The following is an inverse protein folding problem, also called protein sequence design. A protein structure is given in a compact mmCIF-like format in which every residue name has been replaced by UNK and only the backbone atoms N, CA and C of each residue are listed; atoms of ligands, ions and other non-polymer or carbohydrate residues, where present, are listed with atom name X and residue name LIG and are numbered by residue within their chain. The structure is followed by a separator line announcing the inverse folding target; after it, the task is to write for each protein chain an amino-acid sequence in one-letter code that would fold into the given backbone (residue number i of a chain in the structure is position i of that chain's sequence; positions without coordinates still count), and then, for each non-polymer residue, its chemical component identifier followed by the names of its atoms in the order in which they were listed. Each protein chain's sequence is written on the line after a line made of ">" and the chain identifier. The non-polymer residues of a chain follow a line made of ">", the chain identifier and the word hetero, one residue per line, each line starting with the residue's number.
data_IF_221456433641
#
_entry.id   IF_221456433641
#
_cell.length_a   1.000
_cell.length_b   1.000
_cell.length_c   1.000
_cell.angle_alpha   90.00
_cell.angle_beta   90.00
_cell.angle_gamma   90.00
#
_symmetry.space_group_name_H-M   'P 1'
#
loop_
_entity.id
_entity.type
_entity.pdbx_description
1 polymer ?
#
# COMPACT_ATOMS: atom_id res chain seq x y z
N UNK A 1 9.04 -20.79 10.42
CA UNK A 1 8.68 -19.81 11.70
C UNK A 1 8.91 -18.19 11.67
N UNK A 2 9.85 -18.10 10.61
CA UNK A 2 10.15 -16.37 10.31
C UNK A 2 9.16 -16.13 9.39
N UNK A 3 8.58 -17.22 8.62
CA UNK A 3 7.95 -16.10 7.59
C UNK A 3 6.29 -16.36 8.51
N UNK A 4 5.90 -16.85 9.23
CA UNK A 4 4.58 -17.30 9.83
C UNK A 4 4.95 -15.81 10.94
N UNK A 5 5.88 -15.39 11.56
CA UNK A 5 5.82 -14.13 12.36
C UNK A 5 6.01 -13.14 11.48
N UNK A 6 6.49 -12.76 10.66
CA UNK A 6 6.15 -11.65 9.58
C UNK A 6 5.01 -11.81 9.22
N UNK A 7 4.48 -12.82 8.52
CA UNK A 7 3.14 -12.42 8.48
C UNK A 7 1.98 -11.77 9.41
N UNK A 8 2.32 -12.69 10.42
CA UNK A 8 1.30 -12.52 11.77
C UNK A 8 1.57 -10.85 12.18
N UNK A 9 2.81 -10.53 12.45
CA UNK A 9 3.26 -9.03 12.43
C UNK A 9 2.51 -8.00 11.95
N UNK A 10 2.77 -8.22 10.41
CA UNK A 10 2.36 -7.55 9.88
C UNK A 10 0.68 -6.89 9.62
N UNK A 11 0.32 -8.43 9.62
CA UNK A 11 -1.29 -8.33 9.90
C UNK A 11 -1.74 -7.99 11.22
N UNK A 12 -1.08 -7.79 12.09
CA UNK A 12 -1.52 -7.06 13.17
C UNK A 12 -1.53 -6.32 13.00
N UNK A 13 -0.49 -5.42 12.39
CA UNK A 13 -0.35 -3.64 12.12
C UNK A 13 -1.87 -3.07 11.12
N UNK A 14 -1.75 -3.98 9.96
CA UNK A 14 -2.96 -3.96 9.01
C UNK A 14 -4.40 -4.08 9.76
N UNK A 15 -4.35 -4.28 10.88
CA UNK A 15 -6.01 -5.05 11.60
C UNK A 15 -5.83 -3.55 12.35
N UNK A 16 -5.09 -2.91 13.33
CA UNK A 16 -5.29 -1.81 14.00
C UNK A 16 -5.59 -0.76 13.45
N UNK A 17 -4.58 -0.40 12.11
CA UNK A 17 -4.80 0.48 11.24
C UNK A 17 -5.98 0.49 10.78
N UNK A 18 -6.61 -0.85 10.41
CA UNK A 18 -8.19 -0.88 9.32
C UNK A 18 -9.22 -0.56 10.61
N UNK A 19 -8.87 -1.03 11.31
CA UNK A 19 -10.01 -0.78 12.84
C UNK A 19 -9.95 1.14 13.04
N UNK A 20 -9.07 1.39 13.34
CA UNK A 20 -8.95 2.83 13.74
C UNK A 20 -9.62 3.36 12.45
N UNK A 21 -9.23 3.25 11.42
CA UNK A 21 -9.89 4.00 10.09
C UNK A 21 -11.21 3.52 9.95
N UNK A 22 -11.96 2.26 10.45
CA UNK A 22 -13.05 2.24 10.48
C UNK A 22 -13.97 3.35 11.09
N UNK A 23 -13.40 2.78 12.49
CA UNK A 23 -13.73 4.20 13.76
C UNK A 23 -14.01 5.87 13.35
N UNK A 24 -12.78 5.90 12.72
CA UNK A 24 -12.59 7.90 12.37
C UNK A 24 -13.23 8.04 10.94
N UNK A 25 -13.14 7.05 10.49
CA UNK A 25 -13.48 7.23 9.00
C UNK A 25 -14.76 6.56 8.93
N UNK A 26 -16.16 6.76 9.76
CA UNK A 26 -17.17 5.33 9.42
C UNK A 26 -17.94 5.47 7.83
N UNK A 27 -17.66 6.61 7.30
CA UNK A 27 -18.44 6.78 5.82
C UNK A 27 -17.57 6.64 4.88
N UNK A 28 -16.03 6.20 5.13
CA UNK A 28 -15.36 5.88 4.01
C UNK A 28 -15.64 4.75 2.98
N UNK A 29 -15.33 4.84 2.02
CA UNK A 29 -15.73 3.69 0.84
C UNK A 29 -13.89 3.59 0.28
N UNK A 30 -13.61 2.53 -0.07
CA UNK A 30 -12.40 1.58 -0.77
C UNK A 30 -12.67 2.92 -1.66
N UNK A 31 -13.66 3.48 -2.74
CA UNK A 31 -13.41 4.66 -3.85
C UNK A 31 -12.75 5.92 -2.62
N UNK A 32 -13.57 6.59 -1.55
CA UNK A 32 -13.25 7.67 -1.27
C UNK A 32 -11.71 7.77 -0.38
N UNK A 33 -11.20 6.31 -0.21
CA UNK A 33 -9.85 5.92 0.52
C UNK A 33 -9.22 6.34 -0.54
N UNK A 34 -9.09 5.74 -1.82
CA UNK A 34 -8.06 5.72 -3.24
C UNK A 34 -8.46 7.41 -3.45
N UNK A 35 -9.63 8.29 -3.24
CA UNK A 35 -9.82 9.86 -3.73
C UNK A 35 -8.34 10.59 -2.44
N UNK A 36 -8.45 10.14 -0.90
CA UNK A 36 -7.86 10.55 -0.29
C UNK A 36 -6.21 10.21 -0.47
N UNK A 37 -5.87 8.85 -0.96
CA UNK A 37 -4.78 8.32 -1.12
C UNK A 37 -3.99 9.08 -2.29
N UNK A 38 -4.74 9.78 -3.63
CA UNK A 38 -4.20 10.67 -4.33
C UNK A 38 -3.79 12.05 -3.65
N UNK A 39 -4.47 12.38 -3.09
CA UNK A 39 -4.44 13.71 -2.38
C UNK A 39 -3.11 13.85 -1.73
N UNK A 40 -2.74 12.77 -0.96
CA UNK A 40 -1.79 12.09 -0.29
C UNK A 40 -0.21 12.16 -0.92
N UNK A 41 -0.35 11.63 -1.81
CA UNK A 41 0.36 11.20 -2.97
C UNK A 41 1.03 12.87 -3.79
N UNK A 42 -0.14 13.67 -4.01
CA UNK A 42 0.58 14.80 -4.04
C UNK A 42 1.25 15.84 -3.06
N UNK A 43 0.79 15.89 -1.76
CA UNK A 43 1.56 15.89 -0.49
C UNK A 43 2.90 15.65 -0.48
N UNK A 44 3.37 14.09 -1.29
CA UNK A 44 4.22 13.86 -0.89
C UNK A 44 5.53 13.86 -2.29
N UNK A 45 4.43 13.88 -3.21
CA UNK A 45 5.53 14.93 -4.15
C UNK A 45 5.96 16.43 -4.26
N UNK A 46 5.32 17.07 -3.75
CA UNK A 46 5.62 18.01 -3.09
C UNK A 46 6.37 18.35 -1.90
N UNK A 47 6.92 17.41 -0.97
CA UNK A 47 7.74 17.47 0.30
C UNK A 47 8.14 16.38 0.08
N UNK A 48 8.49 15.22 -0.16
CA UNK A 48 9.48 14.17 -0.01
C UNK A 48 9.35 13.68 1.10
N UNK A 49 8.60 14.25 2.42
CA UNK A 49 9.28 14.10 3.60
C UNK A 49 8.39 12.55 4.06
N UNK A 50 9.22 11.78 5.31
CA UNK A 50 9.07 10.59 5.18
C UNK A 50 7.25 10.45 5.92
N UNK A 51 6.80 10.96 6.82
CA UNK A 51 5.28 11.57 7.40
C UNK A 51 4.79 11.23 6.16
N UNK A 52 4.69 11.55 4.56
CA UNK A 52 3.82 11.67 3.44
C UNK A 52 3.94 10.39 3.56
N UNK A 53 5.14 9.32 3.22
CA UNK A 53 5.08 8.09 2.94
C UNK A 53 4.07 7.34 3.67
N UNK A 54 4.51 7.81 5.29
CA UNK A 54 3.62 7.06 6.30
C UNK A 54 2.45 7.49 6.02
N UNK A 55 1.32 8.05 5.76
CA UNK A 55 0.37 8.40 5.67
C UNK A 55 -0.30 7.96 3.98
N UNK A 56 0.37 7.77 3.29
CA UNK A 56 0.29 6.95 2.26
C UNK A 56 0.05 5.87 2.57
N UNK A 57 0.75 5.04 2.81
CA UNK A 57 0.93 3.57 3.70
C UNK A 57 -0.33 3.45 4.73
N UNK A 58 -0.81 4.23 5.17
CA UNK A 58 -1.62 4.20 6.14
C UNK A 58 -2.64 3.79 5.10
N UNK A 59 -3.46 4.67 4.15
CA UNK A 59 -4.37 3.89 4.00
C UNK A 59 -4.38 3.45 2.41
N UNK A 60 -3.07 2.82 2.17
CA UNK A 60 -3.49 1.10 1.97
C UNK A 60 -3.64 0.15 2.39
N UNK A 61 -3.30 0.31 3.11
CA UNK A 61 -3.58 -0.74 4.60
C UNK A 61 -5.21 -0.83 4.51
N UNK A 62 -5.69 0.68 4.57
CA UNK A 62 -6.74 0.91 5.10
C UNK A 62 -8.22 0.13 3.89
N UNK A 63 -7.31 0.55 2.93
CA UNK A 63 -7.93 -0.29 1.56
C UNK A 63 -7.70 -1.61 1.54
N UNK A 64 -7.02 -2.41 1.82
CA UNK A 64 -6.37 -4.05 2.12
C UNK A 64 -7.80 -4.35 3.39
N UNK A 65 -7.58 -3.44 4.42
CA UNK A 65 -8.86 -4.09 5.24
C UNK A 65 -9.92 -4.02 5.12
N UNK A 66 -10.61 -2.94 3.92
CA UNK A 66 -12.20 -2.62 3.56
C UNK A 66 -12.32 -3.89 2.74
N UNK A 67 -11.30 -3.77 1.92
CA UNK A 67 -11.57 -5.42 0.93
C UNK A 67 -11.12 -6.94 1.47
N UNK A 68 -10.99 -6.78 2.56
CA UNK A 68 -10.79 -8.04 3.44
C UNK A 68 -9.72 -9.45 3.01
N UNK A 69 -8.79 -8.54 2.37
CA UNK A 69 -7.58 -9.46 2.24
C UNK A 69 -6.55 -8.84 2.81
N UNK A 70 -5.28 -9.79 2.98
CA UNK A 70 -3.85 -9.46 3.49
C UNK A 70 -2.81 -8.81 2.83
N UNK A 71 -2.79 -7.81 3.02
CA UNK A 71 -1.55 -7.46 2.20
C UNK A 71 -0.28 -7.51 2.22
N UNK A 72 -0.08 -8.10 3.48
CA UNK A 72 0.90 -9.18 3.46
C UNK A 72 1.52 -10.03 2.25
N UNK A 73 0.19 -11.02 2.09
CA UNK A 73 0.27 -11.74 1.10
C UNK A 73 0.22 -11.23 -0.23
N UNK A 74 -0.63 -10.25 -0.27
CA UNK A 74 -0.57 -9.45 -1.97
C UNK A 74 1.02 -8.92 -1.83
N UNK A 75 1.55 -8.53 -1.41
CA UNK A 75 3.07 -8.35 -1.66
C UNK A 75 3.87 -9.18 -1.47
N UNK A 76 3.53 -9.88 -0.98
CA UNK A 76 4.97 -11.49 -1.57
C UNK A 76 4.93 -11.54 -2.46
N UNK A 77 3.43 -12.27 -2.76
CA UNK A 77 2.50 -13.09 -4.06
C UNK A 77 3.42 -12.02 -5.62
N UNK A 78 3.00 -10.39 -5.30
CA UNK A 78 3.24 -9.74 -6.24
C UNK A 78 5.23 -9.63 -6.44
N UNK A 79 5.92 -9.39 -5.37
CA UNK A 79 7.14 -9.29 -5.53
C UNK A 79 7.48 -10.59 -5.75
N UNK A 80 7.36 -11.48 -5.98
CA UNK A 80 7.61 -13.16 -6.44
C UNK A 80 7.49 -13.13 -8.02
N UNK A 81 6.48 -12.20 -8.46
CA UNK A 81 5.90 -12.23 -9.75
C UNK A 81 6.72 -10.87 -10.41
N UNK A 82 7.00 -9.87 -9.47
CA UNK A 82 8.14 -8.95 -10.08
C UNK A 82 9.39 -9.39 -10.06
N UNK A 83 10.02 -10.20 -9.11
CA UNK A 83 11.48 -10.84 -9.78
C UNK A 83 11.48 -11.88 -11.11
N UNK A 84 10.41 -12.20 -10.96
CA UNK A 84 10.53 -12.93 -12.52
C UNK A 84 9.88 -12.26 -13.85
N UNK A 85 9.93 -10.87 -13.46
CA UNK A 85 9.27 -10.15 -14.79
C UNK A 85 10.69 -9.88 -15.64
N UNK A 86 10.94 -9.37 -16.68
CA UNK A 86 11.35 -8.46 -17.69
C UNK A 86 11.08 -6.76 -17.27
N UNK A 87 12.24 -6.15 -17.03
CA UNK A 87 11.62 -4.91 -16.95
C UNK A 87 12.09 -3.79 -18.24
N UNK A 88 11.98 -2.97 -18.55
CA UNK A 88 12.18 -1.95 -19.79
C UNK A 88 12.86 -1.01 -19.37
N UNK A 89 13.41 0.15 -20.38
CA UNK A 89 14.37 1.25 -20.12
C UNK A 89 13.59 2.29 -19.31
N UNK A 90 14.18 3.04 -18.52
CA UNK A 90 13.16 4.32 -18.18
C UNK A 90 12.73 4.94 -18.99
N UNK A 91 11.29 5.14 -19.12
CA UNK A 91 11.05 6.44 -20.01
C UNK A 91 11.13 7.85 -20.03
N UNK A 92 10.56 8.79 -20.55
CA UNK A 92 10.74 10.01 -20.81
C UNK A 92 10.76 10.41 -19.13
N UNK A 93 9.92 9.96 -17.79
CA UNK A 93 9.82 10.46 -16.66
C UNK A 93 10.83 9.72 -15.95
N UNK A 94 11.58 8.78 -16.27
CA UNK A 94 12.60 7.93 -15.37
C UNK A 94 11.70 6.94 -15.19
N UNK A 95 10.31 6.29 -15.30
CA UNK A 95 10.01 5.08 -14.66
C UNK A 95 10.14 4.03 -15.86
N UNK A 96 10.31 3.13 -15.17
CA UNK A 96 10.72 1.84 -15.70
C UNK A 96 9.41 0.77 -15.39
N UNK A 97 8.46 0.17 -16.33
CA UNK A 97 7.62 -0.65 -16.50
C UNK A 97 8.09 -1.96 -16.94
N UNK A 98 7.26 -3.64 -16.94
CA UNK A 98 7.84 -4.83 -17.11
C UNK A 98 7.22 -4.26 -18.59
N UNK A 99 7.99 -5.39 -19.01
CA UNK A 99 7.85 -5.59 -20.69
C UNK A 99 7.52 -6.52 -21.08
N UNK A 100 6.96 -7.78 -20.07
CA UNK A 100 6.83 -8.80 -20.48
C UNK A 100 4.73 -8.94 -20.39
#
# INVERSE_FOLDING_TARGET
>A
VLNFLKRWAFNVVQKEIGEWGDKTFPYATPTTIIKHLQREVKELADSHHSSEVADCTILLFQIAHRYKYSLYNELIDKMNINRDRKWGKPDADGVVEHID
#
